data_IF_464171997480
#
_entry.id   IF_464171997480
#
_cell.length_a   1.000
_cell.length_b   1.000
_cell.length_c   1.000
_cell.angle_alpha   90.00
_cell.angle_beta   90.00
_cell.angle_gamma   90.00
#
_symmetry.space_group_name_H-M   'P 1'
#
loop_
_entity.id
_entity.type
_entity.pdbx_description
1 polymer ?
#
# COMPACT_ATOMS: atom_id res chain seq x y z
N UNK A 1 11.53 -8.94 -29.69
CA UNK A 1 11.44 -7.84 -29.21
C UNK A 1 9.99 -6.89 -28.46
N UNK A 2 9.08 -6.70 -27.63
CA UNK A 2 8.20 -6.37 -27.59
C UNK A 2 7.97 -4.87 -27.69
N UNK A 3 6.80 -4.50 -28.28
CA UNK A 3 7.12 -3.21 -29.16
C UNK A 3 7.21 -1.64 -27.71
N UNK A 4 7.64 -0.74 -27.60
CA UNK A 4 7.76 0.41 -26.49
C UNK A 4 6.96 0.21 -25.76
N UNK A 5 5.60 0.22 -26.77
CA UNK A 5 4.38 0.49 -25.87
C UNK A 5 3.81 -0.94 -24.92
N UNK A 6 3.99 -2.11 -25.94
CA UNK A 6 3.78 -3.12 -24.78
C UNK A 6 4.63 -3.30 -23.70
N UNK A 7 5.85 -3.13 -24.09
CA UNK A 7 7.08 -3.28 -22.21
C UNK A 7 6.86 -2.43 -21.65
N UNK A 8 6.17 -1.30 -21.86
CA UNK A 8 5.99 0.41 -21.08
C UNK A 8 4.52 -0.70 -20.39
N UNK A 9 3.67 -1.03 -20.80
CA UNK A 9 2.73 -1.19 -20.04
C UNK A 9 2.69 -2.81 -19.20
N UNK A 10 3.78 -3.44 -19.88
CA UNK A 10 4.25 -4.98 -18.72
C UNK A 10 4.91 -4.40 -17.56
N UNK A 11 5.93 -3.21 -17.49
CA UNK A 11 6.49 -2.74 -16.62
C UNK A 11 5.97 -1.98 -15.07
N UNK A 12 4.46 -1.10 -16.23
CA UNK A 12 3.65 -0.54 -15.37
C UNK A 12 2.95 -1.11 -14.48
N UNK A 13 2.79 -2.32 -15.00
CA UNK A 13 1.87 -3.55 -14.25
C UNK A 13 2.36 -4.49 -13.35
N UNK A 14 3.91 -4.23 -13.47
CA UNK A 14 4.62 -5.03 -12.49
C UNK A 14 4.83 -4.06 -11.65
N UNK A 15 5.53 -2.43 -11.49
CA UNK A 15 4.91 -1.63 -10.94
C UNK A 15 3.83 -1.52 -9.82
N UNK A 16 2.79 -1.34 -10.18
CA UNK A 16 1.74 -1.71 -9.63
C UNK A 16 1.54 -2.77 -8.39
N UNK A 17 1.76 -3.94 -9.23
CA UNK A 17 1.65 -5.23 -8.11
C UNK A 17 2.65 -5.14 -7.02
N UNK A 18 3.95 -4.37 -7.29
CA UNK A 18 4.97 -4.71 -6.28
C UNK A 18 4.25 -3.12 -5.41
N UNK A 19 4.20 -2.07 -6.03
CA UNK A 19 3.97 -1.09 -4.90
C UNK A 19 2.78 -1.41 -4.20
N UNK A 20 1.77 -2.05 -4.88
CA UNK A 20 0.59 -2.11 -4.16
C UNK A 20 0.55 -3.25 -2.93
N UNK A 21 1.29 -4.09 -3.31
CA UNK A 21 1.83 -5.51 -2.15
C UNK A 21 2.27 -4.60 -1.19
N UNK A 22 3.49 -3.79 -1.57
CA UNK A 22 4.14 -3.20 -0.52
C UNK A 22 3.44 -2.36 0.74
N UNK A 23 1.90 -1.46 -0.22
CA UNK A 23 1.11 -0.67 0.20
C UNK A 23 -0.03 -1.40 1.37
N UNK A 24 -0.55 -2.40 0.95
CA UNK A 24 -1.16 -3.86 1.49
C UNK A 24 -0.69 -4.54 2.82
N UNK A 25 0.61 -4.92 2.74
CA UNK A 25 1.14 -5.45 3.48
C UNK A 25 1.34 -4.60 5.00
N UNK A 26 2.27 -3.33 4.20
CA UNK A 26 2.24 -2.47 5.54
C UNK A 26 0.98 -1.68 6.23
N UNK A 27 0.15 -1.09 5.55
CA UNK A 27 -1.08 -0.63 5.94
C UNK A 27 -1.95 -1.86 6.35
N UNK A 28 -1.32 -2.71 6.76
CA UNK A 28 -2.46 -4.09 7.04
C UNK A 28 -1.99 -4.44 8.78
N UNK A 29 -0.53 -4.34 8.52
CA UNK A 29 0.38 -4.11 10.31
C UNK A 29 -0.04 -3.05 10.56
N UNK A 30 -0.42 -1.77 10.18
CA UNK A 30 -0.03 -0.69 10.93
C UNK A 30 -1.79 -0.25 11.38
N UNK A 31 -2.25 -0.80 10.21
CA UNK A 31 -4.01 -0.85 10.88
C UNK A 31 -4.27 -1.43 12.21
N UNK A 32 -3.86 -3.09 12.09
CA UNK A 32 -4.32 -3.56 13.26
C UNK A 32 -3.58 -3.02 14.56
N UNK A 33 -1.91 -2.18 14.44
CA UNK A 33 -1.65 -1.76 15.36
C UNK A 33 -2.44 -0.46 16.29
N UNK A 34 -2.60 -0.29 15.03
CA UNK A 34 -3.72 1.48 15.38
C UNK A 34 -4.88 1.25 15.80
N UNK A 35 -5.75 -0.12 15.56
CA UNK A 35 -7.06 -0.10 16.01
C UNK A 35 -6.97 -0.81 17.52
N UNK A 36 -6.10 -1.94 17.48
CA UNK A 36 -5.69 -2.73 18.92
C UNK A 36 -5.45 -1.49 20.06
N UNK A 37 -4.46 -0.11 19.50
CA UNK A 37 -3.73 1.11 20.63
C UNK A 37 -4.92 1.31 20.88
N UNK A 38 -6.42 1.37 20.21
CA UNK A 38 -7.31 2.71 20.47
C UNK A 38 -8.74 2.06 21.18
N UNK A 39 -8.54 0.51 20.90
CA UNK A 39 -9.94 -0.78 21.41
C UNK A 39 -9.34 -1.89 22.31
N UNK A 40 -9.26 -1.37 23.69
CA UNK A 40 -9.43 -2.68 24.41
C UNK A 40 -9.72 -3.92 24.21
N UNK A 41 -11.24 -3.82 23.92
CA UNK A 41 -11.30 -5.32 23.56
C UNK A 41 -10.57 -5.88 21.97
N UNK A 42 -10.34 -5.34 21.15
CA UNK A 42 -9.89 -5.73 20.35
C UNK A 42 -8.14 -6.21 20.77
N UNK A 43 -7.47 -5.48 21.46
CA UNK A 43 -6.55 -5.54 22.19
C UNK A 43 -6.65 -7.46 22.81
N UNK A 44 -7.86 -7.21 24.08
CA UNK A 44 -7.95 -8.38 24.28
C UNK A 44 -7.58 -10.04 23.17
N UNK A 45 -8.91 -9.67 22.44
CA UNK A 45 -8.88 -11.17 21.61
C UNK A 45 -7.90 -11.26 20.28
N UNK A 46 -6.70 -10.12 20.08
CA UNK A 46 -5.89 -10.53 19.46
C UNK A 46 -4.86 -11.32 20.58
N UNK A 47 -4.67 -10.95 21.96
CA UNK A 47 -4.39 -11.66 22.94
C UNK A 47 -4.96 -13.20 23.14
N UNK A 48 -6.03 -13.52 22.98
CA UNK A 48 -6.01 -14.93 23.10
C UNK A 48 -5.11 -16.23 21.79
N UNK A 49 -4.76 -15.28 20.81
CA UNK A 49 -3.45 -15.95 19.95
C UNK A 49 -2.65 -15.36 19.77
N UNK A 50 -1.62 -15.07 20.71
CA UNK A 50 -0.36 -14.27 20.41
C UNK A 50 0.72 -14.83 19.48
N UNK A 51 0.73 -15.96 19.59
CA UNK A 51 1.47 -16.79 18.62
C UNK A 51 1.29 -16.59 17.01
N UNK A 52 0.08 -16.30 16.85
CA UNK A 52 -0.64 -16.71 15.57
C UNK A 52 -0.72 -15.45 15.19
N UNK A 53 -0.56 -14.06 15.94
CA UNK A 53 -0.86 -12.47 14.96
C UNK A 53 0.38 -11.78 15.40
N UNK A 54 1.39 -12.58 16.33
CA UNK A 54 3.17 -12.06 16.25
C UNK A 54 3.40 -12.75 14.84
N UNK A 55 3.27 -14.14 14.54
CA UNK A 55 3.17 -14.47 13.46
C UNK A 55 3.03 -13.77 12.24
N UNK A 56 1.77 -13.56 11.91
CA UNK A 56 1.56 -13.10 10.85
C UNK A 56 1.47 -11.04 10.42
N UNK A 57 1.78 -10.24 11.78
CA UNK A 57 2.43 -9.19 11.88
C UNK A 57 4.19 -9.60 11.21
N UNK A 58 4.80 -10.06 12.11
CA UNK A 58 6.30 -10.54 11.44
C UNK A 58 6.10 -10.54 9.88
N UNK A 59 5.27 -11.42 9.74
CA UNK A 59 5.52 -12.00 7.80
C UNK A 59 4.70 -10.70 7.38
N UNK A 60 4.10 -9.54 7.67
CA UNK A 60 3.65 -8.77 7.03
C UNK A 60 4.48 -7.28 6.67
N UNK A 61 5.32 -7.23 7.90
CA UNK A 61 6.21 -6.55 8.23
C UNK A 61 7.32 -6.65 6.78
N UNK A 62 7.87 -7.84 6.89
CA UNK A 62 8.88 -8.63 6.22
C UNK A 62 8.40 -8.55 4.77
N UNK A 63 7.59 -9.11 4.09
CA UNK A 63 6.75 -9.03 2.95
C UNK A 63 6.40 -7.42 2.26
N UNK A 64 6.45 -6.89 3.34
CA UNK A 64 6.00 -5.15 2.98
C UNK A 64 7.50 -4.73 2.34
N UNK A 65 8.67 -4.57 3.52
CA UNK A 65 10.02 -4.64 2.60
C UNK A 65 10.62 -5.23 1.69
N UNK A 66 9.84 -6.40 1.49
CA UNK A 66 10.80 -7.47 0.37
C UNK A 66 10.12 -6.99 -0.88
N UNK A 67 8.68 -6.48 -0.79
CA UNK A 67 7.93 -5.62 -2.15
C UNK A 67 8.67 -4.38 -2.45
N UNK A 68 9.44 -3.49 -1.15
CA UNK A 68 9.64 -2.32 -1.48
C UNK A 68 11.03 -2.35 -1.73
N UNK A 69 11.74 -4.11 -1.56
CA UNK A 69 12.72 -3.59 -2.30
C UNK A 69 12.99 -4.13 -3.86
N UNK A 70 11.94 -4.75 -4.59
CA UNK A 70 11.73 -5.34 -5.90
C UNK A 70 11.55 -3.72 -6.56
N UNK A 71 10.56 -2.72 -5.83
CA UNK A 71 10.60 -1.77 -6.48
C UNK A 71 11.87 -0.79 -6.40
N UNK A 72 12.31 -0.78 -5.67
CA UNK A 72 13.86 0.10 -5.75
C UNK A 72 15.06 -0.65 -6.19
N UNK A 73 15.32 -2.10 -7.10
CA UNK A 73 15.59 -2.64 -7.45
C UNK A 73 16.97 -1.72 -8.19
N UNK A 74 18.03 -2.07 -7.80
CA UNK A 74 19.29 -1.65 -8.41
C UNK A 74 19.78 -2.09 -9.54
N UNK A 75 19.17 -3.46 -10.15
CA UNK A 75 19.31 -4.64 -10.87
C UNK A 75 19.22 -3.65 -11.86
N UNK A 76 19.84 -3.61 -13.06
CA UNK A 76 19.28 -3.04 -14.35
C UNK A 76 18.39 -4.19 -15.21
N UNK A 77 18.62 -5.17 -14.71
CA UNK A 77 17.78 -6.39 -16.10
C UNK A 77 16.70 -6.84 -14.97
N UNK A 78 16.16 -6.40 -14.02
CA UNK A 78 14.98 -6.41 -12.56
C UNK A 78 14.25 -5.61 -13.41
N UNK A 79 13.10 -5.66 -12.97
CA UNK A 79 11.74 -5.17 -12.91
C UNK A 79 12.32 -3.49 -11.88
N UNK A 80 12.30 -2.52 -11.95
CA UNK A 80 12.69 -1.73 -11.03
C UNK A 80 11.45 0.07 -11.19
N UNK A 81 11.18 0.91 -10.35
CA UNK A 81 10.70 2.03 -10.67
C UNK A 81 11.65 2.91 -11.74
N UNK A 82 12.87 3.30 -11.73
CA UNK A 82 13.75 3.56 -12.10
C UNK A 82 13.94 2.66 -13.42
N UNK A 83 13.82 1.74 -13.57
CA UNK A 83 13.66 1.12 -15.36
C UNK A 83 12.36 1.45 -16.02
N UNK A 84 11.17 1.44 -15.28
CA UNK A 84 9.84 2.25 -15.48
C UNK A 84 10.13 3.55 -16.15
N UNK A 85 10.59 4.24 -15.38
CA UNK A 85 10.57 5.78 -15.98
C UNK A 85 12.02 5.60 -16.68
N UNK A 86 13.14 5.23 -17.08
CA UNK A 86 13.89 5.28 -17.91
C UNK A 86 13.00 4.79 -19.31
N UNK A 87 12.15 3.80 -19.40
CA UNK A 87 11.74 3.48 -20.67
C UNK A 87 10.70 5.02 -21.30
N UNK A 88 9.88 4.93 -20.10
CA UNK A 88 9.11 6.12 -20.81
C UNK A 88 9.69 7.17 -20.88
N UNK A 89 10.84 7.97 -20.58
CA UNK A 89 11.55 8.74 -20.73
C UNK A 89 12.36 8.62 -22.47
N UNK A 90 12.67 7.43 -22.39
CA UNK A 90 13.21 7.39 -23.75
C UNK A 90 12.09 7.24 -25.34
N UNK A 91 11.26 6.64 -24.68
CA UNK A 91 9.82 6.53 -25.80
C UNK A 91 8.45 7.52 -25.64
N UNK A 92 8.92 8.57 -25.58
CA UNK A 92 7.69 9.57 -25.84
C UNK A 92 6.57 9.90 -26.62
N UNK A 93 6.71 9.05 -27.95
CA UNK A 93 5.99 8.62 -29.07
C UNK A 93 4.63 7.80 -28.42
N UNK A 94 4.84 6.99 -27.36
CA UNK A 94 3.95 6.02 -26.53
C UNK A 94 3.09 6.51 -25.94
N UNK A 95 3.14 8.32 -26.10
CA UNK A 95 2.27 9.31 -25.38
C UNK A 95 1.61 9.76 -26.05
N UNK A 96 1.80 10.11 -27.45
CA UNK A 96 1.36 10.87 -28.49
C UNK A 96 -0.04 10.34 -28.79
N UNK A 97 -0.80 11.97 -29.31
CA UNK A 97 -2.10 11.65 -29.44
C UNK A 97 -2.38 10.22 -30.07
N UNK A 98 -1.63 10.19 -31.50
CA UNK A 98 -1.73 8.99 -32.09
C UNK A 98 -2.12 7.79 -31.46
N UNK A 99 -0.94 7.43 -30.52
CA UNK A 99 -0.78 5.99 -29.99
C UNK A 99 -1.58 5.97 -28.97
N UNK A 100 -2.47 7.04 -28.36
CA UNK A 100 -3.77 6.93 -27.78
C UNK A 100 -4.55 6.66 -27.83
N UNK A 101 -5.09 7.67 -29.19
CA UNK A 101 -6.29 7.27 -30.42
C UNK A 101 -6.32 5.56 -30.62
N UNK A 102 -5.22 5.36 -31.18
CA UNK A 102 -4.69 3.70 -31.16
C UNK A 102 -5.33 2.60 -30.18
N UNK A 103 -4.63 3.08 -28.95
CA UNK A 103 -5.30 2.65 -28.02
C UNK A 103 -6.80 2.51 -27.73
N UNK A 104 -7.15 3.82 -27.81
CA UNK A 104 -9.13 3.97 -27.41
C UNK A 104 -9.56 3.18 -28.47
N UNK A 105 -9.02 3.33 -29.50
CA UNK A 105 -9.95 2.49 -30.77
C UNK A 105 -10.05 1.34 -30.58
N UNK A 106 -8.91 -0.03 -29.85
CA UNK A 106 -8.38 -1.29 -29.55
C UNK A 106 -9.83 -1.55 -28.46
N UNK A 107 -9.86 -0.66 -27.96
CA UNK A 107 -11.16 -0.77 -26.43
C UNK A 107 -12.51 -0.19 -26.41
N UNK A 108 -12.89 0.14 -27.60
CA UNK A 108 -14.44 0.74 -27.86
C UNK A 108 -14.46 0.95 -29.30
N UNK A 109 -15.32 -0.12 -29.92
CA UNK A 109 -15.98 -0.26 -31.03
C UNK A 109 -16.10 1.31 -31.71
N UNK A 110 -17.32 1.89 -30.97
CA UNK A 110 -17.75 3.31 -31.36
C UNK A 110 -16.82 4.63 -31.01
N UNK A 111 -15.04 4.21 -31.03
CA UNK A 111 -14.25 4.66 -30.50
C UNK A 111 -14.50 6.81 -31.58
N UNK A 112 -14.48 6.47 -32.66
CA UNK A 112 -14.78 7.69 -33.71
C UNK A 112 -15.24 8.50 -33.21
N UNK A 113 -16.62 8.53 -32.92
CA UNK A 113 -17.68 9.06 -32.28
C UNK A 113 -17.57 10.16 -31.47
N UNK A 114 -16.47 9.40 -30.74
CA UNK A 114 -15.90 11.09 -29.46
C UNK A 114 -14.50 11.28 -29.33
N UNK A 115 -13.87 10.89 -30.32
CA UNK A 115 -12.64 10.79 -30.19
C UNK A 115 -11.58 11.76 -30.73
N UNK A 116 -12.51 12.68 -31.19
CA UNK A 116 -11.86 13.92 -31.83
C UNK A 116 -12.07 14.83 -30.70
N UNK A 117 -12.87 15.13 -29.91
CA UNK A 117 -13.37 15.83 -28.96
C UNK A 117 -12.38 15.36 -27.79
N UNK A 118 -12.41 13.83 -27.33
CA UNK A 118 -11.20 13.12 -26.42
C UNK A 118 -9.75 14.09 -26.50
N UNK A 119 -9.89 13.43 -27.57
CA UNK A 119 -8.14 14.40 -28.16
C UNK A 119 -7.70 15.76 -28.21
N UNK A 120 -8.63 16.27 -28.19
CA UNK A 120 -8.53 18.12 -28.10
C UNK A 120 -7.84 18.31 -26.75
N UNK A 121 -8.39 17.65 -25.66
CA UNK A 121 -8.42 17.93 -24.36
C UNK A 121 -6.70 17.51 -23.68
N UNK A 122 -6.24 16.37 -24.31
CA UNK A 122 -5.33 15.47 -24.45
C UNK A 122 -3.56 16.18 -24.51
N UNK A 123 -3.65 15.74 -22.88
CA UNK A 123 -1.59 16.35 -22.89
C UNK A 123 -0.49 15.69 -23.06
N UNK A 124 0.33 15.81 -23.85
CA UNK A 124 1.30 15.09 -24.44
C UNK A 124 2.40 15.28 -23.25
N UNK A 125 3.03 14.72 -22.47
CA UNK A 125 4.44 14.63 -21.90
C UNK A 125 5.72 15.20 -22.96
N UNK A 126 6.02 16.17 -21.89
CA UNK A 126 7.61 16.44 -22.07
C UNK A 126 8.48 15.56 -21.46
N UNK A 127 10.25 15.65 -22.21
CA UNK A 127 11.34 14.89 -21.27
C UNK A 127 11.81 15.67 -19.85
N UNK A 128 10.78 16.79 -19.73
CA UNK A 128 11.14 17.53 -18.05
C UNK A 128 9.91 16.74 -16.95
N UNK A 129 8.78 16.76 -18.00
CA UNK A 129 7.65 15.96 -16.58
C UNK A 129 8.15 14.60 -16.43
N UNK A 130 9.23 13.69 -17.41
CA UNK A 130 9.65 12.65 -16.66
C UNK A 130 11.27 12.69 -15.83
N UNK A 131 11.75 13.77 -16.28
CA UNK A 131 12.94 14.47 -15.21
C UNK A 131 12.29 14.68 -13.44
N UNK A 132 11.08 15.33 -13.48
CA UNK A 132 10.63 15.63 -12.74
C UNK A 132 10.28 14.70 -11.59
N UNK A 133 9.89 13.45 -12.45
CA UNK A 133 8.87 12.68 -11.38
C UNK A 133 10.59 11.48 -11.44
N UNK A 134 11.31 11.21 -12.00
CA UNK A 134 12.25 10.89 -11.80
C UNK A 134 13.22 11.52 -10.22
N UNK A 135 13.00 12.89 -10.43
CA UNK A 135 13.60 14.09 -8.83
C UNK A 135 13.15 13.10 -7.69
N UNK A 136 11.88 13.23 -7.91
CA UNK A 136 10.91 12.60 -6.91
C UNK A 136 11.31 11.34 -6.60
N UNK A 137 11.59 10.23 -7.22
CA UNK A 137 11.76 8.99 -7.26
C UNK A 137 13.05 8.77 -6.56
N UNK A 138 13.98 9.41 -6.45
CA UNK A 138 15.39 9.37 -6.49
C UNK A 138 15.23 9.99 -5.21
N UNK A 139 15.23 10.96 -4.27
CA UNK A 139 14.78 11.77 -3.03
C UNK A 139 14.11 10.13 -2.04
N UNK A 140 13.45 9.31 -2.71
CA UNK A 140 12.18 7.96 -1.74
C UNK A 140 13.74 6.83 -1.89
N UNK A 141 14.09 6.69 -3.68
CA UNK A 141 15.39 5.68 -3.30
C UNK A 141 15.76 6.26 -2.34
N UNK A 142 16.91 6.84 -1.88
CA UNK A 142 17.92 7.43 -1.43
C UNK A 142 17.44 6.91 0.21
N UNK A 143 16.16 7.77 0.51
CA UNK A 143 15.39 7.38 1.60
C UNK A 143 15.06 5.54 2.25
N UNK A 144 14.66 4.50 1.28
CA UNK A 144 14.75 3.54 0.95
C UNK A 144 16.08 2.57 1.04
N UNK A 145 17.07 3.36 0.70
CA UNK A 145 18.27 2.63 0.51
C UNK A 145 19.40 2.86 2.30
N UNK A 146 19.03 4.37 2.67
CA UNK A 146 19.64 4.11 3.55
C UNK A 146 18.95 3.95 4.66
N UNK A 147 17.67 3.80 5.04
CA UNK A 147 16.65 3.55 6.54
C UNK A 147 16.56 2.10 5.96
N UNK A 148 15.76 1.60 5.22
CA UNK A 148 14.94 0.38 5.13
C UNK A 148 15.44 -1.08 4.23
N UNK A 149 16.38 -0.48 3.27
CA UNK A 149 17.41 -1.61 2.68
C UNK A 149 17.91 -2.80 3.61
N UNK A 150 18.96 -1.79 5.07
CA UNK A 150 19.14 -2.47 5.61
C UNK A 150 18.72 -3.49 6.48
N UNK A 151 17.15 -3.31 7.07
CA UNK A 151 16.50 -3.79 7.56
C UNK A 151 15.87 -5.11 6.62
N UNK A 152 15.62 -4.92 5.37
CA UNK A 152 15.29 -6.01 4.64
C UNK A 152 16.95 -6.81 4.51
N UNK A 153 17.85 -6.62 4.38
CA UNK A 153 18.66 -7.18 3.51
C UNK A 153 19.47 -7.69 4.97
N UNK A 154 19.31 -7.27 6.20
CA UNK A 154 20.05 -8.06 7.26
C UNK A 154 19.22 -8.57 8.24
N UNK A 155 17.61 -8.09 8.23
CA UNK A 155 16.96 -8.78 9.43
C UNK A 155 16.20 -9.77 8.88
N UNK A 156 15.16 -9.22 7.65
CA UNK A 156 14.24 -10.16 6.47
C UNK A 156 14.54 -11.33 5.97
N UNK A 157 15.61 -10.84 5.06
CA UNK A 157 15.79 -11.52 3.76
C UNK A 157 17.41 -12.12 3.77
N UNK A 158 18.10 -11.90 4.78
CA UNK A 158 19.44 -12.48 4.94
C UNK A 158 19.26 -12.56 6.39
N UNK A 159 19.68 -13.47 7.26
CA UNK A 159 19.93 -13.29 8.59
C UNK A 159 21.07 -12.60 8.80
N UNK A 160 21.52 -11.35 8.72
CA UNK A 160 22.99 -11.17 8.88
C UNK A 160 23.13 -10.28 10.04
N UNK A 161 22.52 -10.02 11.07
CA UNK A 161 22.14 -9.89 12.20
C UNK A 161 22.07 -11.05 13.52
N UNK A 162 22.47 -11.04 14.35
CA UNK A 162 22.46 -12.22 15.37
C UNK A 162 22.17 -12.23 16.45
N UNK A 163 22.17 -10.60 16.93
CA UNK A 163 21.77 -10.27 18.47
C UNK A 163 20.24 -9.08 18.26
N UNK A 164 19.38 -8.96 19.27
CA UNK A 164 18.35 -8.30 19.64
C UNK A 164 18.72 -6.63 19.64
N UNK A 165 19.66 -6.52 19.77
CA UNK A 165 20.34 -5.02 20.63
C UNK A 165 20.54 -4.65 18.98
N UNK A 166 21.22 -5.68 17.70
CA UNK A 166 21.73 -5.11 16.35
C UNK A 166 20.66 -4.92 15.08
N UNK A 167 19.05 -5.64 16.17
CA UNK A 167 18.06 -5.18 15.21
C UNK A 167 17.46 -4.27 16.06
N UNK A 168 17.42 -3.90 17.15
CA UNK A 168 16.77 -2.72 17.71
C UNK A 168 17.76 -1.33 17.15
N UNK A 169 19.41 -1.59 16.46
CA UNK A 169 19.42 -0.21 15.98
C UNK A 169 19.01 -0.02 15.21
N UNK A 170 18.94 -1.03 13.85
CA UNK A 170 18.53 -0.80 12.70
C UNK A 170 16.96 -0.14 12.79
N UNK A 171 15.75 -0.72 13.33
CA UNK A 171 14.83 -0.30 13.77
C UNK A 171 14.42 1.11 14.08
N UNK A 172 15.63 0.90 15.30
CA UNK A 172 15.78 3.16 15.79
C UNK A 172 16.44 3.75 14.43
N UNK A 173 16.61 3.32 13.38
CA UNK A 173 17.20 4.63 11.96
C UNK A 173 15.74 4.78 11.22
N UNK A 174 14.86 3.94 11.58
CA UNK A 174 13.12 3.65 10.83
C UNK A 174 12.29 4.85 11.60
N UNK A 175 11.41 5.32 10.55
CA UNK A 175 9.92 6.33 10.98
C UNK A 175 8.85 5.74 10.43
N UNK A 176 8.09 5.61 11.00
CA UNK A 176 6.34 5.16 10.26
C UNK A 176 5.98 5.90 9.15
N UNK A 177 5.70 7.64 9.97
CA UNK A 177 5.57 8.76 9.22
C UNK A 177 6.95 8.50 7.79
N UNK A 178 7.71 8.38 7.52
CA UNK A 178 8.34 8.11 6.03
C UNK A 178 7.90 7.38 5.57
N UNK A 179 8.09 5.78 6.13
CA UNK A 179 7.40 4.69 5.27
C UNK A 179 6.68 5.02 5.01
N UNK A 180 5.45 5.10 5.76
CA UNK A 180 4.23 5.46 5.04
C UNK A 180 3.68 6.15 4.06
N UNK A 181 4.65 7.69 4.32
CA UNK A 181 4.51 8.29 2.99
C UNK A 181 5.40 7.96 1.69
N UNK A 182 6.38 7.17 1.38
CA UNK A 182 7.08 6.73 0.62
C UNK A 182 5.93 5.30 -0.04
N UNK A 183 5.52 4.78 0.72
CA UNK A 183 4.33 3.53 0.14
C UNK A 183 3.41 4.53 -0.55
N UNK A 184 2.85 5.28 -0.18
CA UNK A 184 1.79 6.45 -0.58
C UNK A 184 1.87 6.93 -1.75
N UNK A 185 3.30 7.39 -1.82
CA UNK A 185 4.11 7.80 -2.90
C UNK A 185 4.27 7.13 -4.26
N UNK A 186 4.27 6.57 -3.79
CA UNK A 186 4.41 4.88 -5.00
C UNK A 186 3.35 4.57 -5.54
N UNK A 187 2.17 4.42 -4.69
CA UNK A 187 0.65 4.25 -5.15
C UNK A 187 0.42 5.61 -6.18
N UNK A 188 0.78 6.46 -5.63
CA UNK A 188 0.72 8.33 -6.30
C UNK A 188 1.34 8.43 -7.72
N UNK A 189 2.54 8.22 -7.98
CA UNK A 189 3.29 7.61 -8.89
C UNK A 189 2.79 6.67 -9.93
N UNK A 190 2.14 5.46 -9.53
CA UNK A 190 1.54 4.38 -10.76
C UNK A 190 0.24 5.09 -10.93
N UNK A 191 -0.66 6.10 -10.34
CA UNK A 191 -1.93 6.81 -10.50
C UNK A 191 -1.35 7.87 -11.70
N UNK A 192 -0.72 8.56 -11.49
CA UNK A 192 -0.13 9.41 -12.47
C UNK A 192 0.41 8.95 -13.89
N UNK A 193 1.61 7.76 -13.43
CA UNK A 193 1.93 6.87 -15.19
C UNK A 193 0.71 6.21 -15.72
N UNK A 194 -0.36 5.74 -15.30
CA UNK A 194 -1.09 5.28 -15.59
C UNK A 194 -2.51 6.05 -16.41
N UNK A 195 -2.60 6.93 -15.43
CA UNK A 195 -3.73 8.66 -15.71
C UNK A 195 -3.09 8.99 -17.25
N UNK A 196 -1.40 9.45 -17.52
CA UNK A 196 -1.11 9.72 -18.01
C UNK A 196 -1.00 8.86 -19.68
N UNK A 197 -0.98 7.60 -19.26
CA UNK A 197 -0.82 6.48 -20.39
C UNK A 197 -1.78 6.46 -20.95
N UNK A 198 -3.00 6.19 -20.26
CA UNK A 198 -4.37 5.64 -20.37
C UNK A 198 -5.47 6.63 -21.17
N UNK A 199 -5.20 8.01 -20.21
CA UNK A 199 -6.45 9.16 -20.13
C UNK A 199 -5.29 10.29 -21.13
N UNK A 200 -4.49 9.94 -21.49
CA UNK A 200 -3.35 11.52 -21.78
C UNK A 200 -3.60 12.58 -20.65
N UNK A 201 -3.37 12.37 -19.12
CA UNK A 201 -3.90 13.52 -18.29
C UNK A 201 -2.50 13.90 -17.82
N UNK A 202 -1.94 15.24 -17.73
CA UNK A 202 -1.16 15.40 -16.73
C UNK A 202 -0.52 14.59 -15.98
N UNK A 203 1.03 14.00 -15.66
CA UNK A 203 0.89 13.12 -14.87
C UNK A 203 1.51 14.34 -13.09
N UNK A 204 -0.06 14.23 -12.73
CA UNK A 204 0.22 15.13 -11.23
C UNK A 204 0.31 14.31 -10.12
N UNK A 205 1.13 14.50 -9.02
CA UNK A 205 1.29 13.51 -7.73
C UNK A 205 0.53 14.31 -7.06
N UNK A 206 -1.09 13.81 -7.38
CA UNK A 206 -2.02 14.44 -6.44
C UNK A 206 -1.90 13.85 -5.07
N UNK A 207 -2.26 15.11 -3.86
CA UNK A 207 -1.89 14.59 -2.44
C UNK A 207 -2.91 12.87 -1.96
N UNK A 208 -2.46 12.45 -1.19
CA UNK A 208 -3.16 11.32 -0.48
C UNK A 208 -3.04 10.36 0.64
N UNK A 209 -3.61 10.51 1.55
CA UNK A 209 -3.70 10.13 3.34
C UNK A 209 -2.80 9.73 3.22
N UNK A 210 -1.88 9.43 3.99
CA UNK A 210 -0.96 8.12 4.54
C UNK A 210 -0.90 8.12 6.21
N UNK A 211 -1.81 8.33 7.44
CA UNK A 211 -1.72 8.61 8.56
C UNK A 211 -2.72 7.56 8.88
N UNK A 212 -2.45 6.06 9.27
CA UNK A 212 -3.88 5.38 9.60
C UNK A 212 -4.51 6.35 10.70
N UNK A 213 -4.28 6.76 11.73
CA UNK A 213 -4.59 7.67 12.77
C UNK A 213 -6.00 8.46 12.72
N UNK A 214 -5.28 9.53 11.04
CA UNK A 214 -6.17 10.55 10.49
C UNK A 214 -7.41 9.17 10.05
N UNK A 215 -6.98 8.35 8.86
CA UNK A 215 -8.39 7.81 8.78
C UNK A 215 -9.26 7.03 9.54
N UNK A 216 -8.37 6.26 10.30
CA UNK A 216 -9.60 6.09 11.38
C UNK A 216 -10.42 6.80 12.01
N UNK A 217 -9.88 8.01 12.42
CA UNK A 217 -11.02 8.76 12.68
C UNK A 217 -11.78 9.99 11.88
N UNK A 218 -11.19 10.20 10.90
CA UNK A 218 -12.26 10.80 9.82
C UNK A 218 -12.16 9.82 8.62
N UNK A 219 -13.20 8.89 8.32
CA UNK A 219 -13.34 7.90 7.40
C UNK A 219 -13.42 8.80 6.17
N UNK A 220 -13.13 8.32 5.04
CA UNK A 220 -13.48 8.63 4.11
C UNK A 220 -14.74 8.38 3.35
N UNK A 221 -15.51 9.71 3.36
CA UNK A 221 -17.00 9.60 2.38
C UNK A 221 -17.74 8.66 1.93
N UNK A 222 -16.65 8.13 0.74
CA UNK A 222 -17.03 7.48 0.27
C UNK A 222 -16.31 6.22 0.08
N UNK A 223 -16.21 4.94 0.92
CA UNK A 223 -14.93 3.98 1.58
C UNK A 223 -15.13 3.00 -0.71
N UNK A 224 -15.93 3.13 -1.30
CA UNK A 224 -15.97 2.03 -2.76
C UNK A 224 -14.53 3.05 -3.28
N UNK A 225 -14.88 4.64 -3.29
CA UNK A 225 -13.97 5.00 -4.19
C UNK A 225 -12.53 4.97 -3.15
N UNK A 226 -12.18 5.00 -2.29
CA UNK A 226 -11.17 5.61 -1.12
C UNK A 226 -9.91 4.51 -1.70
N UNK A 227 -8.98 5.30 -1.54
CA UNK A 227 -7.51 4.72 -2.08
C UNK A 227 -7.20 3.16 -1.37
N UNK A 228 -6.42 2.75 -1.86
CA UNK A 228 -6.49 1.28 -1.48
C UNK A 228 -5.89 1.10 -0.11
N UNK A 229 -5.15 2.17 0.55
CA UNK A 229 -4.84 1.88 2.17
C UNK A 229 -5.93 2.39 3.49
N UNK A 230 -6.67 3.62 2.84
CA UNK A 230 -7.73 3.60 3.27
C UNK A 230 -8.99 2.74 3.55
N UNK A 231 -8.96 2.11 2.31
CA UNK A 231 -10.15 1.00 2.29
C UNK A 231 -9.41 -0.20 3.13
N UNK A 232 -8.14 -0.76 3.22
CA UNK A 232 -7.52 -1.35 4.22
C UNK A 232 -7.64 -1.38 5.56
N UNK A 233 -7.57 0.20 5.62
CA UNK A 233 -7.53 0.55 7.05
C UNK A 233 -9.14 0.75 7.98
N UNK A 234 -9.70 1.04 7.21
CA UNK A 234 -11.74 0.75 7.45
C UNK A 234 -11.93 -1.18 7.25
N UNK A 235 -11.60 -1.57 6.30
CA UNK A 235 -11.91 -3.00 6.15
C UNK A 235 -11.16 -4.08 7.75
N UNK A 236 -9.71 -3.84 8.02
CA UNK A 236 -8.80 -3.95 9.12
C UNK A 236 -10.20 -3.89 10.72
N UNK A 237 -10.57 -2.49 11.01
CA UNK A 237 -11.05 -1.87 11.95
C UNK A 237 -12.58 -2.37 12.17
N UNK A 238 -13.20 -2.39 10.63
CA UNK A 238 -14.52 -3.11 11.18
C UNK A 238 -14.50 -4.45 11.44
N UNK A 239 -13.52 -5.34 10.91
CA UNK A 239 -13.41 -6.86 10.69
C UNK A 239 -12.88 -6.53 12.55
N UNK A 240 -12.21 -5.99 12.75
CA UNK A 240 -11.68 -6.51 14.02
C UNK A 240 -12.72 -5.54 15.21
N UNK A 241 -13.50 -4.72 14.78
CA UNK A 241 -14.30 -3.99 15.85
C UNK A 241 -15.16 -5.45 15.76
N UNK A 242 -15.85 -5.94 15.04
CA UNK A 242 -17.28 -6.71 14.82
C UNK A 242 -16.88 -7.77 16.01
N UNK A 243 -15.64 -8.53 15.60
CA UNK A 243 -15.13 -9.67 16.31
C UNK A 243 -14.40 -10.18 17.38
N UNK A 244 -14.57 -8.67 18.29
CA UNK A 244 -13.82 -8.09 19.75
C UNK A 244 -15.14 -8.27 20.07
N UNK A 245 -16.32 -7.82 19.88
CA UNK A 245 -17.41 -8.36 20.42
C UNK A 245 -18.21 -9.28 21.14
N UNK A 246 -17.57 -10.31 20.12
CA UNK A 246 -18.08 -11.61 20.29
C UNK A 246 -16.98 -12.38 21.20
N UNK A 247 -15.81 -11.91 21.32
CA UNK A 247 -14.80 -12.27 22.88
C UNK A 247 -15.04 -11.53 23.84
N UNK A 248 -16.11 -10.96 24.15
CA UNK A 248 -16.61 -10.25 25.46
C UNK A 248 -17.22 -11.52 26.17
N UNK A 249 -16.82 -11.91 26.96
CA UNK A 249 -17.35 -12.88 27.93
C UNK A 249 -19.04 -12.36 28.39
N UNK A 250 -20.37 -13.26 28.20
CA UNK A 250 -21.37 -12.55 28.70
C UNK A 250 -21.41 -12.86 30.05
N UNK A 251 -21.23 -11.32 30.99
CA UNK A 251 -21.58 -11.70 32.52
C UNK A 251 -23.13 -11.77 32.06
N UNK A 252 -23.02 -13.56 32.83
CA UNK A 252 -24.35 -13.88 33.41
C UNK A 252 -24.26 -13.79 34.64
N UNK A 253 -24.80 -12.66 35.56
CA UNK A 253 -24.80 -12.47 36.83
C UNK A 253 -25.32 -14.41 37.42
N UNK A 254 -24.73 -14.73 37.85
CA UNK A 254 -24.41 -16.39 38.39
C UNK A 254 -25.42 -16.22 39.46
N UNK A 255 -26.00 -15.33 40.16
CA UNK A 255 -26.98 -14.69 41.58
C UNK A 255 -27.80 -14.97 41.60
N UNK A 256 -28.71 -16.43 41.16
CA UNK A 256 -30.22 -17.06 41.65
C UNK A 256 -30.32 -18.14 41.31
N UNK A 257 -29.15 -18.84 41.78
CA UNK A 257 -29.33 -20.51 42.16
C UNK A 257 -28.57 -20.75 44.04
N UNK A 258 -28.77 -19.97 44.32
CA UNK A 258 -28.74 -20.35 46.07
C UNK A 258 -29.22 -19.57 47.14
N UNK A 259 -30.42 -19.75 46.51
CA UNK A 259 -31.62 -19.52 47.88
C UNK A 259 -32.87 -20.70 47.93
N UNK A 260 -33.26 -21.71 48.75
CA UNK A 260 -34.32 -22.41 49.32
C UNK A 260 -33.96 -23.02 51.09
N UNK A 261 -34.66 -22.80 51.51
CA UNK A 261 -34.37 -23.28 53.37
C UNK A 261 -34.36 -24.40 53.97
N UNK A 262 -33.41 -24.71 54.95
CA UNK A 262 -34.31 -25.45 55.68
C UNK A 262 -35.61 -24.90 56.42
N UNK A 263 -36.46 -25.86 56.47
CA UNK A 263 -37.58 -26.18 57.16
C UNK A 263 -37.61 -27.69 57.76
N UNK A 264 -37.39 -27.87 58.96
CA UNK A 264 -37.49 -28.54 60.01
C UNK A 264 -39.84 -29.01 60.41
N UNK A 265 -39.22 -30.41 61.01
CA UNK A 265 -41.01 -30.54 61.39
C UNK A 265 -41.66 -31.81 60.93
N UNK A 266 -41.24 -32.60 60.86
CA UNK A 266 -41.95 -33.37 62.00
C UNK A 266 -41.45 -35.03 61.57
#
# INVERSE_FOLDING_TARGET
MPSPSADFESQLELFRTEAQSALQFFFAWDAIHAVAAKDKAVFRLLNEAPLFWNTALGALQGSALVALGRVFDPDPDNHSVTRLLALAHANLDIFCKDALAARKRKLSANADEWLPEYLATVYVPSREDFRTLKRHVAIRRKLYEEKYRPLRHKVFAHRGVTTREQVGELFAKTNLKELRQLLVFLGRLYSALWNLYFNGHKPRLRPARYSVQRMLEQPSPNAQHANLQERLVHEAQDFLSRHSKDAQPTHTPDSQRRASPAAAVR
#
